data_IF_658143744414
#
_entry.id   IF_658143744414
#
_cell.length_a   1.000
_cell.length_b   1.000
_cell.length_c   1.000
_cell.angle_alpha   90.00
_cell.angle_beta   90.00
_cell.angle_gamma   90.00
#
_symmetry.space_group_name_H-M   'P 1'
#
loop_
_entity.id
_entity.type
_entity.pdbx_description
1 polymer ?
#
# COMPACT_ATOMS: atom_id res chain seq x y z
N UNK A 1 -28.00 -47.19 -9.01
CA UNK A 1 -28.53 -46.37 -8.50
C UNK A 1 -28.13 -45.04 -7.65
N UNK A 2 -28.84 -44.24 -8.75
CA UNK A 2 -28.18 -42.69 -7.84
C UNK A 2 -28.89 -42.33 -6.84
N UNK A 3 -28.35 -41.72 -5.79
CA UNK A 3 -28.38 -41.26 -4.33
C UNK A 3 -28.77 -39.93 -4.31
N UNK A 4 -29.70 -39.05 -4.08
CA UNK A 4 -30.42 -38.19 -3.97
C UNK A 4 -29.51 -37.19 -3.39
N UNK A 5 -29.25 -35.57 -3.37
CA UNK A 5 -28.83 -34.48 -2.99
C UNK A 5 -30.36 -33.69 -1.42
N UNK A 6 -29.53 -33.19 -0.90
CA UNK A 6 -30.39 -32.19 -0.49
C UNK A 6 -30.00 -31.33 0.86
N UNK A 7 -29.67 -30.36 1.12
CA UNK A 7 -29.62 -29.46 1.84
C UNK A 7 -30.47 -29.65 3.57
N UNK A 8 -29.56 -29.36 4.53
CA UNK A 8 -29.90 -29.02 6.05
C UNK A 8 -29.55 -27.65 6.13
N UNK A 9 -30.37 -26.60 6.32
CA UNK A 9 -31.64 -25.72 6.88
C UNK A 9 -30.63 -24.74 7.47
N UNK A 10 -31.06 -23.65 7.07
CA UNK A 10 -30.43 -22.39 7.33
C UNK A 10 -31.88 -22.50 8.79
N UNK A 11 -31.44 -21.70 9.73
CA UNK A 11 -32.17 -21.69 10.84
C UNK A 11 -32.34 -19.99 10.96
N UNK A 12 -33.59 -19.67 10.60
CA UNK A 12 -34.70 -18.49 10.25
C UNK A 12 -35.52 -18.46 11.59
N UNK A 13 -34.96 -17.11 12.31
CA UNK A 13 -35.76 -16.63 13.72
C UNK A 13 -35.55 -15.03 13.77
N UNK A 14 -36.72 -14.64 13.84
CA UNK A 14 -38.36 -14.19 13.70
C UNK A 14 -38.43 -12.70 13.46
N UNK A 15 -39.59 -12.34 12.79
CA UNK A 15 -39.95 -11.06 13.07
C UNK A 15 -41.65 -11.15 13.61
N UNK A 16 -41.11 -10.58 14.83
CA UNK A 16 -42.00 -10.63 15.85
C UNK A 16 -43.51 -8.93 14.75
N UNK A 17 -44.08 -9.46 14.12
CA UNK A 17 -45.38 -9.22 13.46
C UNK A 17 -46.70 -9.13 14.32
N UNK A 18 -46.49 -7.85 14.99
CA UNK A 18 -48.17 -7.52 15.79
C UNK A 18 -48.56 -6.03 15.81
N UNK A 19 -49.20 -6.34 14.97
CA UNK A 19 -50.24 -4.59 14.78
C UNK A 19 -50.91 -4.21 13.48
N UNK A 20 -51.70 -4.73 13.04
CA UNK A 20 -52.75 -4.80 11.92
C UNK A 20 -53.54 -2.88 12.96
N UNK A 21 -52.76 -2.04 11.99
CA UNK A 21 -53.47 -0.40 11.92
C UNK A 21 -53.10 0.18 10.59
N UNK A 22 -54.45 -0.06 9.48
CA UNK A 22 -54.59 1.21 8.18
C UNK A 22 -53.33 1.20 7.32
N UNK A 23 -53.28 0.81 6.76
CA UNK A 23 -52.73 1.22 5.14
C UNK A 23 -52.98 2.78 4.83
N UNK A 24 -51.74 3.18 4.93
CA UNK A 24 -51.32 4.53 4.37
C UNK A 24 -50.04 4.33 3.13
N UNK A 25 -49.82 4.71 2.28
CA UNK A 25 -48.87 4.86 0.94
C UNK A 25 -47.91 5.74 1.62
N UNK A 26 -47.23 4.97 1.80
CA UNK A 26 -45.41 5.51 2.34
C UNK A 26 -44.33 5.24 1.33
N UNK A 27 -44.66 5.47 -0.26
CA UNK A 27 -43.52 4.99 -1.36
C UNK A 27 -42.29 5.82 -0.45
N UNK A 28 -41.14 5.28 -0.27
CA UNK A 28 -39.48 5.76 -0.27
C UNK A 28 -39.52 6.19 1.76
N UNK A 29 -39.54 4.67 2.28
CA UNK A 29 -38.49 4.74 3.15
C UNK A 29 -37.19 3.98 2.82
N UNK A 30 -36.56 4.83 2.60
CA UNK A 30 -34.99 4.33 2.49
C UNK A 30 -35.05 4.06 4.20
N UNK A 31 -34.29 2.61 3.50
CA UNK A 31 -34.01 1.93 5.29
C UNK A 31 -32.26 2.29 5.12
N UNK A 32 -32.41 3.57 5.70
CA UNK A 32 -31.28 3.53 6.22
C UNK A 32 -30.36 2.32 6.76
N UNK A 33 -29.97 1.43 6.53
CA UNK A 33 -29.03 0.47 7.47
C UNK A 33 -28.01 0.80 8.16
N UNK A 34 -28.64 0.92 9.40
CA UNK A 34 -27.40 1.72 10.68
C UNK A 34 -26.56 0.84 10.59
N UNK A 35 -25.35 1.32 9.92
CA UNK A 35 -24.06 0.94 9.66
C UNK A 35 -23.42 0.62 11.60
N UNK A 36 -23.54 -0.79 11.48
CA UNK A 36 -23.30 -1.05 13.08
C UNK A 36 -21.85 -0.88 13.05
N UNK A 37 -20.95 -0.21 14.05
CA UNK A 37 -19.41 -0.82 14.25
C UNK A 37 -19.44 -1.98 14.95
N UNK A 38 -17.86 -2.59 14.13
CA UNK A 38 -17.30 -3.90 14.66
C UNK A 38 -16.17 -3.72 15.45
N UNK A 39 -15.93 -4.03 16.61
CA UNK A 39 -14.69 -4.53 16.87
C UNK A 39 -13.53 -5.77 16.56
N UNK A 40 -12.33 -5.11 15.99
CA UNK A 40 -11.61 -6.11 15.35
C UNK A 40 -11.15 -7.21 16.69
N UNK A 41 -11.10 -6.70 17.70
CA UNK A 41 -11.06 -7.43 19.27
C UNK A 41 -11.72 -7.21 20.21
N UNK A 42 -12.17 -7.90 21.69
CA UNK A 42 -12.75 -7.96 22.48
C UNK A 42 -11.85 -6.39 23.08
N UNK A 43 -11.07 -7.14 23.04
CA UNK A 43 -10.42 -5.55 24.23
C UNK A 43 -9.90 -4.49 23.72
N UNK A 44 -10.95 -4.03 22.42
CA UNK A 44 -10.82 -2.83 21.65
C UNK A 44 -9.59 -2.12 21.35
N UNK A 45 -8.65 -2.64 21.48
CA UNK A 45 -6.92 -2.39 21.17
C UNK A 45 -6.97 -1.79 20.04
N UNK A 46 -5.92 -0.96 19.76
CA UNK A 46 -5.53 -0.60 18.19
C UNK A 46 -4.95 -1.43 17.46
N UNK A 47 -5.39 -1.96 16.47
CA UNK A 47 -4.32 -2.97 15.37
C UNK A 47 -3.50 -2.41 14.28
N UNK A 48 -2.27 -2.15 13.84
CA UNK A 48 -2.06 -1.88 13.33
C UNK A 48 -2.34 -2.72 11.79
N UNK A 49 -2.27 -1.85 11.12
CA UNK A 49 -2.95 -2.49 9.27
C UNK A 49 -1.59 -2.32 8.74
N UNK A 50 -1.11 -1.21 8.75
CA UNK A 50 0.65 -1.25 8.17
C UNK A 50 0.76 -0.25 7.29
N UNK A 51 1.26 0.57 6.41
CA UNK A 51 1.46 1.59 5.39
C UNK A 51 0.13 1.67 4.52
N UNK A 52 0.14 3.00 3.80
CA UNK A 52 -1.15 3.28 3.08
C UNK A 52 -0.44 4.21 1.97
N UNK A 53 -0.56 3.63 0.84
CA UNK A 53 -0.36 4.47 -0.69
C UNK A 53 -1.18 4.44 -1.20
N UNK A 54 -1.69 5.74 -2.02
CA UNK A 54 -2.57 6.54 -2.70
C UNK A 54 -4.34 5.09 -2.51
N UNK A 55 -4.44 4.68 -1.47
CA UNK A 55 -5.66 4.34 -0.89
C UNK A 55 -6.81 4.86 -0.97
N UNK A 56 -8.03 5.03 -1.35
CA UNK A 56 -8.61 6.06 -1.28
C UNK A 56 -9.71 6.12 0.01
N UNK A 57 -9.81 7.35 0.42
CA UNK A 57 -10.18 7.72 1.86
C UNK A 57 -12.09 7.87 1.79
N UNK A 58 -12.44 7.84 2.53
CA UNK A 58 -14.04 8.54 2.96
C UNK A 58 -13.90 8.98 4.34
N UNK A 59 -13.86 10.31 4.16
CA UNK A 59 -14.08 10.91 4.85
C UNK A 59 -15.48 11.48 5.25
N UNK A 60 -15.75 11.66 6.68
CA UNK A 60 -17.22 12.22 7.36
C UNK A 60 -16.88 13.02 8.20
N UNK A 61 -17.38 14.34 8.04
CA UNK A 61 -17.47 15.43 8.85
C UNK A 61 -18.55 15.68 10.25
N UNK A 62 -18.76 15.71 10.66
CA UNK A 62 -19.99 15.17 11.64
C UNK A 62 -20.99 14.49 11.51
N UNK A 63 -20.41 13.09 10.34
CA UNK A 63 -21.09 12.43 10.26
C UNK A 63 -21.62 12.38 8.45
N UNK A 64 -21.20 13.52 8.02
CA UNK A 64 -21.67 14.04 6.74
C UNK A 64 -20.43 13.25 5.92
N UNK A 65 -20.68 12.66 4.63
CA UNK A 65 -19.35 12.39 3.43
C UNK A 65 -18.89 13.72 3.25
N UNK A 66 -17.55 13.96 3.17
CA UNK A 66 -17.04 15.48 2.13
C UNK A 66 -16.46 14.34 1.13
N UNK A 67 -16.16 15.07 -0.24
CA UNK A 67 -15.47 14.94 -1.26
C UNK A 67 -14.74 16.48 -1.78
N UNK A 68 -13.74 16.17 -2.09
CA UNK A 68 -12.64 17.22 -2.80
C UNK A 68 -13.93 17.73 -4.13
N UNK A 69 -13.53 19.42 -3.88
CA UNK A 69 -14.61 20.64 -5.07
C UNK A 69 -16.14 19.96 -5.01
N UNK A 70 -16.72 19.33 -3.69
CA UNK A 70 -17.77 18.82 -3.43
C UNK A 70 -18.81 18.10 -4.41
N UNK A 71 -17.96 17.29 -5.21
CA UNK A 71 -17.55 16.19 -6.04
C UNK A 71 -17.36 14.68 -5.80
N UNK A 72 -18.72 13.71 -6.19
CA UNK A 72 -18.46 12.82 -6.08
C UNK A 72 -17.51 11.90 -7.38
N UNK A 73 -17.17 12.51 -8.08
CA UNK A 73 -16.40 12.09 -9.10
C UNK A 73 -14.64 12.86 -9.32
N UNK A 74 -14.97 13.39 -8.23
CA UNK A 74 -13.66 14.31 -8.58
C UNK A 74 -12.28 13.24 -8.45
N UNK A 75 -11.70 13.71 -9.16
CA UNK A 75 -10.01 12.73 -9.15
C UNK A 75 -9.02 12.93 -8.36
N UNK A 76 -9.74 14.23 -7.32
CA UNK A 76 -8.79 14.63 -6.72
C UNK A 76 -9.67 14.34 -5.36
N UNK A 77 -10.37 13.28 -5.32
CA UNK A 77 -10.79 12.76 -3.68
C UNK A 77 -9.53 11.76 -2.94
N UNK A 78 -9.86 12.12 -1.76
CA UNK A 78 -8.84 12.03 -0.58
C UNK A 78 -8.25 10.67 -0.72
N UNK A 79 -6.50 10.68 -0.66
CA UNK A 79 -6.06 9.22 -0.53
C UNK A 79 -5.05 9.26 0.58
N UNK A 80 -4.79 8.36 0.95
CA UNK A 80 -3.58 8.30 1.87
C UNK A 80 -2.33 7.74 1.42
N UNK A 81 -1.66 9.20 0.90
CA UNK A 81 -0.23 9.07 0.21
C UNK A 81 1.26 9.15 0.88
N UNK A 82 0.70 8.75 2.51
CA UNK A 82 2.53 8.92 3.59
C UNK A 82 2.92 8.03 3.79
N UNK A 83 3.75 7.40 3.55
CA UNK A 83 4.91 5.96 4.14
C UNK A 83 5.68 6.92 5.34
N UNK A 84 5.75 6.23 5.93
CA UNK A 84 6.39 6.20 7.27
C UNK A 84 5.85 6.15 8.88
N UNK A 85 6.77 6.15 10.05
CA UNK A 85 6.76 5.68 11.45
C UNK A 85 5.66 6.50 11.70
N UNK A 86 5.39 7.64 11.40
CA UNK A 86 4.03 8.52 12.03
C UNK A 86 3.06 8.67 11.59
N UNK A 87 2.77 8.04 9.78
CA UNK A 87 1.70 7.48 9.37
C UNK A 87 1.36 5.60 9.53
N UNK A 88 1.63 4.76 10.15
CA UNK A 88 1.18 3.72 10.37
C UNK A 88 -0.30 3.96 10.53
N UNK A 89 -0.94 3.37 9.53
CA UNK A 89 -2.20 2.47 9.57
C UNK A 89 -2.62 1.76 10.57
N UNK A 90 -3.56 2.79 11.44
CA UNK A 90 -4.12 1.73 12.60
C UNK A 90 -5.62 1.57 12.76
N UNK A 91 -6.14 0.79 13.34
CA UNK A 91 -7.69 1.06 13.31
C UNK A 91 -8.32 -0.08 14.80
N UNK A 92 -9.22 -0.17 15.45
CA UNK A 92 -9.61 -0.02 16.16
C UNK A 92 -11.05 -1.50 15.70
N UNK A 93 -11.55 -1.13 14.30
CA UNK A 93 -12.72 -1.80 13.80
C UNK A 93 -13.27 -1.94 12.75
N UNK A 94 -14.65 -1.99 12.44
CA UNK A 94 -15.20 -2.06 10.78
C UNK A 94 -15.97 -1.41 10.53
N UNK A 95 -16.84 -1.49 9.88
CA UNK A 95 -18.10 -1.57 9.75
C UNK A 95 -18.66 -1.40 8.11
N UNK A 96 -19.48 -1.92 8.21
CA UNK A 96 -20.23 -2.17 6.14
C UNK A 96 -20.69 -0.40 6.18
N UNK A 97 -20.37 -0.07 4.61
CA UNK A 97 -20.89 1.02 4.16
C UNK A 97 -21.63 0.58 2.98
N UNK A 98 -22.42 1.01 2.37
CA UNK A 98 -23.32 0.41 1.34
C UNK A 98 -22.78 -0.99 0.86
N UNK A 99 -22.76 -2.08 1.56
CA UNK A 99 -22.51 -3.09 1.06
C UNK A 99 -21.15 -3.72 1.17
N UNK A 100 -20.41 -2.61 1.42
CA UNK A 100 -18.80 -2.85 1.24
C UNK A 100 -17.98 -2.72 2.38
N UNK A 101 -17.15 -3.45 3.30
CA UNK A 101 -16.49 -3.27 4.50
C UNK A 101 -15.21 -2.36 4.62
N UNK A 102 -15.44 -1.26 5.25
CA UNK A 102 -14.36 -0.40 5.27
C UNK A 102 -13.64 -0.30 7.29
N UNK A 103 -12.15 -0.09 7.26
CA UNK A 103 -11.82 -0.08 8.46
C UNK A 103 -11.97 1.39 9.27
N UNK A 104 -11.98 1.66 9.95
CA UNK A 104 -11.91 2.69 10.70
C UNK A 104 -10.66 3.30 10.81
N UNK A 105 -10.26 4.69 10.03
CA UNK A 105 -8.77 4.58 10.78
C UNK A 105 -8.64 5.51 11.43
N UNK A 106 -7.83 4.92 12.64
CA UNK A 106 -7.52 5.75 14.19
C UNK A 106 -6.55 6.91 13.54
N UNK A 107 -6.84 8.29 14.04
CA UNK A 107 -6.67 9.28 14.69
C UNK A 107 -5.67 10.52 13.18
N UNK A 108 -6.13 9.60 11.78
CA UNK A 108 -5.94 10.13 10.88
C UNK A 108 -6.42 11.59 9.91
N UNK A 109 -7.18 12.21 11.23
CA UNK A 109 -7.37 13.45 11.06
C UNK A 109 -7.35 14.38 12.41
N UNK A 110 -7.37 15.32 12.81
CA UNK A 110 -7.32 16.06 14.21
C UNK A 110 -8.76 16.80 14.30
N UNK A 111 -9.04 16.67 13.39
CA UNK A 111 -10.49 17.97 13.45
C UNK A 111 -12.04 17.23 13.53
N UNK A 112 -12.47 16.32 14.20
CA UNK A 112 -13.35 15.70 14.55
C UNK A 112 -14.12 14.90 13.22
N UNK A 113 -12.73 14.93 12.36
CA UNK A 113 -13.62 14.01 10.81
C UNK A 113 -13.24 12.57 11.13
N UNK A 114 -13.71 11.35 10.32
CA UNK A 114 -14.13 10.48 10.37
C UNK A 114 -13.11 9.85 9.10
N UNK A 115 -11.83 8.94 8.97
CA UNK A 115 -11.30 8.68 8.15
C UNK A 115 -11.72 6.56 7.66
N UNK A 116 -12.53 6.37 6.42
CA UNK A 116 -12.63 4.95 6.49
C UNK A 116 -11.80 4.67 5.17
N UNK A 117 -11.27 3.19 5.31
CA UNK A 117 -10.48 2.85 3.96
C UNK A 117 -11.27 1.51 3.94
N UNK A 118 -11.62 1.03 2.38
CA UNK A 118 -11.81 -0.40 1.98
C UNK A 118 -11.07 -1.19 2.54
N UNK A 119 -12.17 -2.17 3.38
CA UNK A 119 -11.00 -3.75 3.82
C UNK A 119 -10.55 -4.15 2.37
N UNK A 120 -10.78 -4.78 1.52
CA UNK A 120 -9.91 -5.12 0.19
C UNK A 120 -8.55 -4.61 0.11
N UNK A 121 -8.50 -3.29 0.05
CA UNK A 121 -7.10 -2.91 0.15
C UNK A 121 -5.69 -4.04 0.89
N UNK A 122 -6.08 -4.59 1.91
CA UNK A 122 -5.61 -4.94 2.80
C UNK A 122 -5.39 -6.57 2.52
N UNK A 123 -5.41 -6.97 1.13
CA UNK A 123 -5.42 -8.18 1.05
C UNK A 123 -4.14 -8.71 0.08
N UNK A 124 -4.03 -9.48 -0.17
CA UNK A 124 -2.62 -9.62 -1.00
C UNK A 124 -2.70 -9.01 -2.17
N UNK A 125 -3.91 -9.28 -2.81
CA UNK A 125 -4.45 -8.77 -4.23
C UNK A 125 -3.99 -6.98 -4.84
N UNK A 126 -3.99 -6.29 -3.99
CA UNK A 126 -3.74 -5.07 -3.80
C UNK A 126 -2.30 -4.47 -3.52
N UNK A 127 -1.54 -5.81 -2.90
CA UNK A 127 -0.06 -5.54 -2.40
C UNK A 127 1.03 -6.53 -2.91
N UNK A 128 1.29 -6.11 -3.64
CA UNK A 128 2.14 -7.21 -4.51
C UNK A 128 3.11 -6.29 -4.46
N UNK A 129 4.58 -5.97 -3.37
CA UNK A 129 5.69 -5.59 -4.40
C UNK A 129 6.83 -6.50 -4.37
N UNK A 130 6.10 -7.83 -4.80
CA UNK A 130 7.14 -8.68 -5.75
C UNK A 130 7.80 -8.53 -6.66
N UNK A 131 6.99 -7.39 -7.52
CA UNK A 131 7.37 -7.08 -8.66
C UNK A 131 8.94 -6.15 -7.98
N UNK A 132 9.46 -5.66 -6.82
CA UNK A 132 10.39 -5.51 -6.76
C UNK A 132 11.52 -6.32 -6.27
N UNK A 133 12.87 -6.15 -6.77
CA UNK A 133 13.58 -6.72 -5.80
C UNK A 133 15.37 -6.67 -5.46
N UNK A 134 16.10 -7.15 -4.94
CA UNK A 134 17.39 -6.29 -4.28
C UNK A 134 18.65 -7.03 -4.90
N UNK A 135 19.48 -6.19 -5.75
CA UNK A 135 20.72 -7.10 -6.51
C UNK A 135 21.24 -6.73 -5.39
N UNK A 136 22.66 -7.28 -5.47
CA UNK A 136 24.05 -6.39 -5.94
C UNK A 136 24.74 -6.03 -6.77
N UNK A 137 25.50 -5.18 -6.54
CA UNK A 137 26.30 -4.98 -7.56
C UNK A 137 27.61 -5.37 -7.52
N UNK A 138 28.22 -6.09 -8.41
CA UNK A 138 29.87 -7.21 -8.39
C UNK A 138 30.59 -6.34 -9.02
N UNK A 139 30.32 -5.33 -10.21
CA UNK A 139 31.33 -4.52 -10.83
C UNK A 139 30.83 -3.08 -11.06
N UNK A 140 31.25 -2.16 -10.88
CA UNK A 140 31.18 -0.73 -11.24
C UNK A 140 30.54 -0.37 -12.45
N UNK A 141 29.56 -0.21 -12.93
CA UNK A 141 28.45 0.14 -13.57
C UNK A 141 27.54 1.59 -13.72
N UNK A 142 27.25 2.07 -15.37
CA UNK A 142 26.92 3.45 -14.90
C UNK A 142 25.48 3.45 -15.35
N UNK A 143 24.57 3.55 -14.69
CA UNK A 143 23.30 3.74 -14.66
C UNK A 143 23.03 4.90 -15.96
N UNK A 144 22.06 5.13 -16.58
CA UNK A 144 21.06 6.15 -17.38
C UNK A 144 20.69 7.02 -16.82
N UNK A 145 20.68 8.58 -16.99
CA UNK A 145 19.19 9.63 -16.62
C UNK A 145 18.37 9.03 -16.98
N UNK A 146 17.27 9.58 -15.92
CA UNK A 146 15.59 9.30 -16.31
C UNK A 146 15.49 9.80 -17.41
N UNK A 147 15.99 10.85 -18.19
CA UNK A 147 15.27 11.79 -19.15
C UNK A 147 15.82 11.16 -20.88
N UNK A 148 17.01 10.09 -20.68
CA UNK A 148 17.69 9.54 -21.61
C UNK A 148 17.95 10.18 -22.63
N UNK A 149 18.62 11.77 -22.55
CA UNK A 149 18.84 12.64 -23.24
C UNK A 149 20.27 12.40 -23.51
N UNK A 150 21.35 11.74 -24.04
CA UNK A 150 22.89 11.10 -24.73
C UNK A 150 23.41 12.40 -23.81
N UNK A 151 23.84 12.67 -22.40
CA UNK A 151 23.81 13.39 -21.39
C UNK A 151 25.02 12.22 -20.66
N UNK A 152 26.63 12.42 -20.69
CA UNK A 152 27.06 11.71 -19.29
C UNK A 152 26.84 11.57 -18.42
N UNK A 153 25.77 12.44 -17.66
CA UNK A 153 25.01 12.36 -16.38
C UNK A 153 24.34 11.77 -15.57
N UNK A 154 24.39 10.18 -16.14
CA UNK A 154 24.23 8.67 -15.53
C UNK A 154 25.29 8.87 -14.59
N UNK A 155 24.60 8.47 -13.14
CA UNK A 155 24.72 8.19 -12.04
C UNK A 155 25.67 6.55 -11.99
N UNK A 156 26.81 6.20 -11.10
CA UNK A 156 27.82 5.60 -10.97
C UNK A 156 27.15 4.34 -9.91
N UNK A 157 26.81 3.17 -10.07
CA UNK A 157 27.28 1.96 -9.27
C UNK A 157 28.67 1.59 -8.61
N UNK A 158 28.73 1.50 -7.52
CA UNK A 158 30.09 0.89 -7.25
C UNK A 158 29.69 -0.96 -7.20
N UNK A 159 31.29 -1.05 -6.99
CA UNK A 159 30.91 -2.66 -6.29
C UNK A 159 31.07 -2.42 -5.10
N UNK A 160 30.03 -3.78 -4.75
CA UNK A 160 29.31 -3.94 -3.31
C UNK A 160 28.17 -3.03 -3.08
N UNK A 161 27.51 -2.46 -3.66
CA UNK A 161 26.38 -1.46 -3.69
C UNK A 161 25.03 -2.59 -4.06
N UNK A 162 23.93 -2.71 -2.69
CA UNK A 162 22.79 -3.33 -3.29
C UNK A 162 21.86 -1.86 -3.60
N UNK A 163 20.98 -2.77 -4.97
CA UNK A 163 20.26 -1.50 -5.34
C UNK A 163 18.87 -2.23 -5.18
N UNK A 164 17.66 -1.50 -5.33
CA UNK A 164 16.66 -1.97 -6.02
C UNK A 164 15.99 -1.95 -7.05
N UNK A 165 15.57 -2.99 -7.53
CA UNK A 165 15.28 -3.36 -9.47
C UNK A 165 13.78 -3.45 -9.27
N UNK A 166 12.48 -2.42 -10.27
CA UNK A 166 11.81 -3.10 -10.41
C UNK A 166 11.92 -3.87 -11.70
N UNK A 167 11.07 -5.19 -11.02
CA UNK A 167 11.13 -6.16 -12.32
C UNK A 167 10.06 -5.86 -13.54
N UNK A 168 9.29 -4.40 -13.39
CA UNK A 168 7.95 -4.30 -14.26
C UNK A 168 8.25 -2.91 -14.46
N UNK A 169 9.20 -2.27 -15.95
CA UNK A 169 9.19 -1.18 -16.22
C UNK A 169 8.14 -0.47 -16.04
N UNK A 170 8.05 0.86 -15.21
CA UNK A 170 7.46 1.73 -14.93
C UNK A 170 6.84 2.49 -15.95
N UNK A 171 7.59 2.73 -16.69
CA UNK A 171 7.63 3.75 -18.37
C UNK A 171 7.26 2.74 -19.29
N UNK A 172 6.95 1.53 -19.37
CA UNK A 172 6.67 0.74 -20.71
C UNK A 172 7.77 0.70 -21.25
N UNK A 173 9.20 0.81 -21.64
CA UNK A 173 10.27 0.33 -22.06
C UNK A 173 10.68 -0.67 -21.35
N UNK A 174 10.30 -2.11 -22.44
CA UNK A 174 11.24 -3.21 -22.12
C UNK A 174 12.69 -3.63 -22.68
N UNK A 175 13.00 -2.41 -22.68
CA UNK A 175 14.71 -2.28 -22.69
C UNK A 175 15.79 -1.84 -21.46
N UNK A 176 15.17 -1.61 -20.81
CA UNK A 176 16.19 -1.32 -19.76
C UNK A 176 15.61 -1.78 -18.24
N UNK A 177 16.46 -1.67 -17.22
CA UNK A 177 15.94 -2.21 -15.77
C UNK A 177 16.06 -0.50 -15.24
N UNK A 178 15.05 -1.00 -14.81
CA UNK A 178 14.62 0.26 -13.65
C UNK A 178 14.92 -0.20 -12.57
N UNK A 179 16.06 1.35 -11.87
CA UNK A 179 16.53 0.85 -10.51
C UNK A 179 16.30 2.18 -9.49
N UNK A 180 16.30 2.13 -8.18
CA UNK A 180 15.75 2.81 -7.28
C UNK A 180 17.40 3.46 -6.44
N UNK A 181 17.60 4.53 -6.40
CA UNK A 181 18.41 5.36 -5.71
C UNK A 181 18.12 5.99 -4.72
N UNK A 182 19.03 6.14 -3.24
CA UNK A 182 20.33 5.36 -3.27
C UNK A 182 20.46 4.62 -1.86
N UNK A 183 20.78 3.88 -1.75
CA UNK A 183 21.47 3.33 -0.36
C UNK A 183 21.92 4.44 0.13
N UNK A 184 21.34 5.15 1.05
CA UNK A 184 21.98 6.32 2.33
C UNK A 184 22.82 5.29 2.87
N UNK A 185 23.83 4.46 2.90
CA UNK A 185 24.45 3.45 3.64
C UNK A 185 26.14 4.72 3.86
N UNK A 186 26.55 5.49 3.14
CA UNK A 186 27.33 6.21 3.34
C UNK A 186 29.15 5.62 3.14
N UNK A 187 28.91 4.67 2.48
CA UNK A 187 29.74 3.95 2.98
C UNK A 187 30.80 3.48 1.47
N UNK A 188 29.62 3.48 0.17
CA UNK A 188 30.21 2.76 -0.46
C UNK A 188 30.32 4.27 -2.16
N UNK A 189 30.15 4.79 -1.89
CA UNK A 189 30.05 6.34 -3.12
C UNK A 189 30.99 7.17 -2.52
N UNK A 190 32.07 6.98 -3.04
CA UNK A 190 33.45 7.51 -2.50
C UNK A 190 33.90 9.07 -3.76
N UNK A 191 32.63 9.51 -4.26
CA UNK A 191 33.17 10.34 -5.17
C UNK A 191 31.89 11.38 -5.49
N UNK A 192 31.09 11.53 -3.87
CA UNK A 192 30.49 12.68 -3.82
C UNK A 192 28.75 12.16 -3.98
N UNK A 193 27.97 12.41 -2.97
CA UNK A 193 26.55 12.00 -2.56
C UNK A 193 26.01 12.95 -3.53
N UNK A 194 24.98 13.40 -4.55
CA UNK A 194 23.45 13.89 -5.04
C UNK A 194 23.28 13.93 -3.42
N UNK A 195 22.64 15.06 -2.75
CA UNK A 195 21.26 14.75 -1.69
C UNK A 195 20.09 14.49 -2.24
N UNK A 196 19.84 13.19 -2.18
CA UNK A 196 18.56 12.52 -2.74
C UNK A 196 17.56 12.61 -1.80
N UNK A 197 16.73 13.75 -2.15
CA UNK A 197 15.46 13.82 -1.04
C UNK A 197 14.69 12.70 -1.78
N UNK A 198 14.66 12.00 -0.63
CA UNK A 198 14.06 10.76 -1.17
C UNK A 198 14.24 9.70 -1.80
N UNK A 199 13.39 8.35 -2.09
CA UNK A 199 13.34 7.28 -3.07
C UNK A 199 13.29 7.60 -4.03
N UNK A 200 14.13 8.50 -5.33
CA UNK A 200 14.25 9.00 -6.34
C UNK A 200 14.10 7.46 -7.32
N UNK A 201 13.90 7.17 -8.37
CA UNK A 201 14.00 6.19 -9.30
C UNK A 201 15.40 6.14 -9.32
N UNK A 202 16.02 5.55 -9.57
CA UNK A 202 17.88 5.85 -9.94
C UNK A 202 18.18 5.38 -10.94
N UNK A 203 17.82 6.12 -11.95
CA UNK A 203 17.92 5.74 -13.02
C UNK A 203 17.95 4.08 -14.10
N UNK A 204 18.78 3.80 -15.56
CA UNK A 204 18.23 3.18 -16.12
C UNK A 204 19.43 1.99 -16.39
N UNK A 205 19.12 1.02 -16.38
CA UNK A 205 20.31 -0.44 -16.67
C UNK A 205 20.24 -0.96 -17.93
N UNK A 206 21.25 -1.12 -18.94
CA UNK A 206 21.05 -1.95 -19.59
C UNK A 206 21.46 -3.28 -19.57
N UNK A 207 20.43 -4.06 -19.43
CA UNK A 207 19.80 -5.23 -19.42
C UNK A 207 21.05 -6.21 -19.53
N UNK A 208 21.84 -6.33 -20.10
CA UNK A 208 22.91 -6.99 -20.74
C UNK A 208 23.84 -6.84 -19.68
N UNK A 209 24.30 -5.37 -19.57
CA UNK A 209 25.28 -5.16 -18.61
C UNK A 209 24.78 -5.21 -16.78
N UNK A 210 23.73 -5.26 -16.63
CA UNK A 210 23.18 -5.95 -15.55
C UNK A 210 23.16 -7.20 -15.40
N UNK A 211 22.78 -7.80 -15.97
CA UNK A 211 22.90 -9.38 -16.33
C UNK A 211 24.09 -9.51 -16.45
N UNK A 212 25.58 -8.89 -16.40
CA UNK A 212 26.62 -9.56 -16.14
C UNK A 212 27.32 -9.00 -14.97
N UNK A 213 26.41 -7.94 -14.73
CA UNK A 213 27.28 -7.17 -13.10
C UNK A 213 26.87 -7.06 -12.09
N UNK A 214 25.29 -7.33 -12.29
CA UNK A 214 24.82 -7.39 -10.88
C UNK A 214 23.96 -8.78 -10.68
N UNK A 215 23.96 -9.79 -9.77
CA UNK A 215 23.01 -10.57 -9.25
C UNK A 215 22.28 -10.40 -8.00
N UNK A 216 21.42 -11.17 -8.21
CA UNK A 216 20.24 -11.38 -7.09
C UNK A 216 20.49 -11.49 -5.34
N UNK A 217 20.39 -10.42 -4.68
CA UNK A 217 20.92 -10.43 -3.48
C UNK A 217 20.20 -11.17 -2.33
N UNK A 218 20.68 -11.63 -1.37
CA UNK A 218 20.15 -12.69 -0.17
C UNK A 218 18.45 -12.28 -0.16
N UNK A 219 18.02 -12.98 1.01
CA UNK A 219 16.36 -12.41 0.63
C UNK A 219 16.75 -11.97 2.45
N UNK A 220 17.82 -11.45 3.14
CA UNK A 220 17.70 -10.97 4.03
C UNK A 220 18.71 -9.62 3.71
N UNK A 221 19.71 -9.47 2.85
CA UNK A 221 20.37 -8.37 2.06
C UNK A 221 19.36 -6.92 2.09
N UNK A 222 19.65 -6.07 2.51
CA UNK A 222 19.26 -4.50 3.40
C UNK A 222 19.51 -3.65 2.42
N UNK A 223 17.83 -3.21 1.87
CA UNK A 223 18.08 -2.20 1.01
C UNK A 223 17.19 -0.98 1.52
N UNK A 224 18.01 0.13 2.44
CA UNK A 224 17.57 1.11 3.11
C UNK A 224 17.00 2.26 2.48
N UNK A 225 15.55 2.71 2.89
CA UNK A 225 14.97 3.40 2.58
C UNK A 225 14.81 4.80 3.08
N UNK A 226 15.31 6.10 2.66
CA UNK A 226 15.24 7.39 3.32
C UNK A 226 16.55 7.48 4.51
N UNK A 227 16.43 8.83 5.50
CA UNK A 227 17.41 8.83 6.65
C UNK A 227 16.77 8.16 7.94
N UNK A 228 16.00 7.01 8.19
CA UNK A 228 15.84 6.12 8.90
C UNK A 228 15.93 5.05 9.10
N UNK A 229 15.74 4.33 9.78
CA UNK A 229 16.08 2.53 10.38
C UNK A 229 14.95 1.63 9.01
N UNK A 230 14.16 2.08 7.77
CA UNK A 230 13.76 1.71 7.42
C UNK A 230 14.21 1.10 6.17
N UNK A 231 14.25 -0.29 5.92
CA UNK A 231 14.63 -1.03 4.87
C UNK A 231 13.76 -2.45 4.30
N UNK A 232 13.63 -2.35 2.88
CA UNK A 232 13.69 -3.56 2.38
C UNK A 232 14.15 -5.00 2.44
N UNK A 233 14.13 -6.12 2.12
CA UNK A 233 14.79 -7.31 1.57
C UNK A 233 13.84 -8.01 0.55
N UNK A 234 14.72 -8.96 0.09
CA UNK A 234 13.92 -9.82 -0.76
C UNK A 234 12.90 -10.50 -0.30
N UNK A 235 13.20 -11.02 1.30
CA UNK A 235 11.77 -11.83 1.85
C UNK A 235 11.15 -10.73 2.42
N UNK A 236 11.33 -9.60 2.20
CA UNK A 236 9.83 -8.29 2.80
C UNK A 236 9.28 -8.37 1.76
N UNK A 237 9.70 -7.92 0.66
CA UNK A 237 8.90 -7.59 -1.00
C UNK A 237 8.19 -9.19 -1.04
N UNK A 238 8.99 -10.19 -1.09
CA UNK A 238 7.68 -11.37 -1.26
C UNK A 238 6.88 -11.20 -0.88
N UNK A 239 6.74 -10.53 1.07
CA UNK A 239 5.71 -10.47 1.64
C UNK A 239 5.33 -9.46 1.64
N UNK A 240 5.28 -8.22 0.28
CA UNK A 240 4.43 -7.18 0.04
C UNK A 240 4.70 -6.34 1.70
N UNK A 241 6.16 -6.15 1.95
CA UNK A 241 6.51 -5.24 3.11
C UNK A 241 7.67 -4.83 3.03
N UNK A 242 7.65 -3.84 4.35
CA UNK A 242 8.97 -3.58 4.64
C UNK A 242 9.85 -4.16 6.32
N UNK A 243 10.49 -3.73 6.97
CA UNK A 243 11.19 -3.53 8.26
C UNK A 243 11.33 -1.99 8.63
N UNK A 244 10.87 -1.70 9.83
CA UNK A 244 11.30 -0.27 10.60
C UNK A 244 11.27 -0.64 11.60
N UNK A 245 12.60 -0.24 12.04
CA UNK A 245 12.97 -0.32 13.57
C UNK A 245 13.12 -2.19 14.08
N UNK A 246 13.29 -2.98 13.14
CA UNK A 246 14.04 -3.98 13.26
C UNK A 246 12.29 -4.90 13.25
N UNK A 247 11.27 -4.07 12.77
CA UNK A 247 9.92 -5.12 12.79
C UNK A 247 9.63 -5.04 11.59
N UNK A 248 8.81 -6.03 10.85
CA UNK A 248 7.91 -6.00 9.51
C UNK A 248 6.59 -5.48 9.95
N UNK A 249 6.45 -4.78 9.06
CA UNK A 249 5.44 -4.06 8.45
C UNK A 249 4.98 -4.28 6.91
N UNK A 250 3.62 -4.19 6.97
CA UNK A 250 2.84 -4.82 5.51
C UNK A 250 2.38 -3.59 4.83
N UNK A 251 2.58 -3.19 4.04
CA UNK A 251 2.33 -1.56 2.90
C UNK A 251 1.06 -1.99 2.15
N UNK A 252 0.32 -1.05 1.89
CA UNK A 252 -0.47 -1.46 0.84
C UNK A 252 -0.83 -0.38 -0.10
N UNK A 253 -1.27 -0.88 -1.04
CA UNK A 253 -1.14 0.27 -2.40
C UNK A 253 -2.44 -0.40 -3.22
N UNK A 254 -3.43 1.29 -3.83
CA UNK A 254 -4.10 1.03 -4.74
C UNK A 254 -4.02 0.83 -6.10
#
# INVERSE_FOLDING_TARGET
MFKNKFIKLLTAAAFAVVGIGSVNTMSQASTVQASTFHYLRKDHKLVTLGFGQKLPLRIYDHGKRIYANDSATSELNYTSDSIGSVFLLKTHGWKYINGVKYYKLYNYYNDGCSAYVPAKYFTKKYNDLSYLSIYNVNHKIKALADDMQNSDQGDWYGKGDIIMVNNYSLWNHDKYVDTYSPMQDGKHNADGAFTYTSATIGGELDPAEFKKYCSKASANTRYYVNSGDAYYTNASLARGGLYMNGKFYKIYNR
#
